data_IF_571425598740
#
_entry.id   IF_571425598740
#
_cell.length_a   1.000
_cell.length_b   1.000
_cell.length_c   1.000
_cell.angle_alpha   90.00
_cell.angle_beta   90.00
_cell.angle_gamma   90.00
#
_symmetry.space_group_name_H-M   'P 1'
#
loop_
_entity.id
_entity.type
_entity.pdbx_description
1 polymer ?
#
# COMPACT_ATOMS: atom_id res chain seq x y z
N UNK A 1 6.14 -15.02 -10.44
CA UNK A 1 5.35 -14.12 -9.71
C UNK A 1 5.54 -13.41 -9.00
N UNK A 2 5.08 -12.73 -8.41
CA UNK A 2 5.09 -11.67 -7.09
C UNK A 2 3.84 -10.57 -7.14
N UNK A 3 3.65 -10.19 -5.80
CA UNK A 3 2.80 -10.06 -5.85
C UNK A 3 2.90 -8.39 -5.20
N UNK A 4 2.84 -7.38 -5.42
CA UNK A 4 3.36 -6.09 -5.23
C UNK A 4 1.71 -5.19 -4.67
N UNK A 5 1.72 -5.06 -3.60
CA UNK A 5 0.49 -4.47 -3.01
C UNK A 5 0.47 -3.17 -2.21
N UNK A 6 -0.21 -2.61 -2.89
CA UNK A 6 -0.29 -0.82 -2.33
C UNK A 6 -1.25 -0.61 -1.74
N UNK A 7 -0.94 0.10 -0.59
CA UNK A 7 -2.09 0.85 0.15
C UNK A 7 -2.19 2.29 -0.13
N UNK A 8 -3.43 2.75 0.13
CA UNK A 8 -3.57 4.36 -0.22
C UNK A 8 -4.79 4.78 0.55
N UNK A 9 -5.33 5.84 0.24
CA UNK A 9 -6.56 6.14 0.63
C UNK A 9 -7.28 7.59 0.22
N UNK A 10 -6.83 8.16 -0.44
CA UNK A 10 -6.73 9.60 -0.94
C UNK A 10 -6.83 9.71 -2.77
N UNK A 11 -7.61 10.03 -3.30
CA UNK A 11 -7.41 10.73 -4.88
C UNK A 11 -6.51 11.09 -4.75
N UNK A 12 -5.84 12.13 -4.02
CA UNK A 12 -4.51 13.07 -4.02
C UNK A 12 -3.35 12.10 -4.27
N UNK A 13 -3.62 10.72 -3.38
CA UNK A 13 -2.23 10.18 -2.70
C UNK A 13 -2.22 9.08 -4.34
N UNK A 14 -3.32 8.81 -4.81
CA UNK A 14 -3.50 7.84 -5.86
C UNK A 14 -2.78 8.34 -7.29
N UNK A 15 -2.83 9.91 -7.35
CA UNK A 15 -3.20 10.44 -8.59
C UNK A 15 -0.70 11.19 -8.58
N UNK A 16 -0.56 11.26 -7.43
CA UNK A 16 0.71 12.07 -7.17
C UNK A 16 1.87 10.44 -6.22
N UNK A 17 1.63 9.57 -6.00
CA UNK A 17 2.17 8.40 -5.25
C UNK A 17 1.99 7.21 -6.09
N UNK A 18 0.33 6.82 -5.85
CA UNK A 18 0.37 5.12 -6.65
C UNK A 18 0.42 5.13 -8.19
N UNK A 19 -0.14 6.27 -9.11
CA UNK A 19 0.07 6.25 -10.67
C UNK A 19 1.79 6.31 -10.61
N UNK A 20 2.41 7.02 -10.54
CA UNK A 20 3.94 7.15 -10.62
C UNK A 20 4.79 5.59 -10.34
N UNK A 21 4.25 5.20 -8.93
CA UNK A 21 4.94 3.94 -8.62
C UNK A 21 4.61 2.77 -9.60
N UNK A 22 2.89 2.25 -9.98
CA UNK A 22 2.50 1.81 -10.93
C UNK A 22 3.12 1.69 -12.28
N UNK A 23 3.14 3.15 -12.90
CA UNK A 23 3.92 3.43 -14.14
C UNK A 23 5.65 2.82 -14.41
N UNK A 24 6.03 2.99 -13.03
CA UNK A 24 7.47 2.61 -13.02
C UNK A 24 7.72 0.89 -12.86
N UNK A 25 6.68 0.53 -12.06
CA UNK A 25 6.55 -1.37 -12.19
C UNK A 25 6.31 -1.46 -13.18
N UNK A 26 5.30 -1.08 -14.18
CA UNK A 26 5.08 -1.82 -15.40
C UNK A 26 6.20 -1.73 -15.89
N UNK A 27 6.83 -0.83 -16.20
CA UNK A 27 8.82 -1.05 -17.17
C UNK A 27 9.20 -2.21 -16.96
N UNK A 28 9.59 -2.47 -15.15
CA UNK A 28 10.05 -3.64 -15.19
C UNK A 28 9.64 -4.74 -15.86
N UNK A 29 10.41 -5.76 -16.93
CA UNK A 29 10.23 -6.97 -17.10
C UNK A 29 10.06 -8.16 -15.86
N UNK A 30 9.52 -8.09 -15.28
CA UNK A 30 9.33 -9.34 -14.09
C UNK A 30 7.48 -9.77 -13.67
N UNK A 31 7.48 -10.80 -14.08
CA UNK A 31 6.35 -11.59 -13.49
C UNK A 31 5.51 -10.87 -11.98
N UNK A 32 4.50 -10.69 -12.11
CA UNK A 32 3.77 -9.27 -10.77
C UNK A 32 2.34 -9.36 -10.94
N UNK A 33 1.81 -9.28 -10.03
CA UNK A 33 0.43 -8.51 -9.84
C UNK A 33 0.56 -7.08 -8.84
N UNK A 34 -0.27 -6.18 -9.33
CA UNK A 34 0.13 -5.29 -9.08
C UNK A 34 -1.67 -4.96 -8.13
N UNK A 35 -1.84 -5.35 -7.03
CA UNK A 35 -2.63 -4.84 -6.00
C UNK A 35 -2.94 -3.82 -5.19
N UNK A 36 -4.21 -2.67 -5.36
CA UNK A 36 -4.28 -1.80 -4.70
C UNK A 36 -5.16 -1.81 -3.56
N UNK A 37 -5.09 -1.49 -2.11
CA UNK A 37 -5.95 -1.45 -1.13
C UNK A 37 -6.32 -0.24 -0.99
N UNK A 38 -7.54 0.48 -0.70
CA UNK A 38 -7.96 1.42 -0.03
C UNK A 38 -8.71 1.44 1.21
N UNK A 39 -7.70 1.46 2.35
CA UNK A 39 -8.94 0.75 3.46
C UNK A 39 -9.46 2.32 4.46
N UNK A 40 -10.46 1.73 5.26
CA UNK A 40 -10.86 2.82 5.55
C UNK A 40 -10.22 4.12 6.29
N UNK A 41 -10.26 5.60 5.75
CA UNK A 41 -9.77 6.71 6.50
C UNK A 41 -11.06 7.88 6.23
N UNK A 42 -10.92 8.46 7.29
CA UNK A 42 -11.60 9.84 7.67
C UNK A 42 -11.08 11.17 6.36
N UNK A 43 -10.17 10.86 5.57
CA UNK A 43 -10.62 11.60 4.24
C UNK A 43 -10.51 11.13 2.78
N UNK A 44 -11.30 9.39 2.89
CA UNK A 44 -11.57 8.75 2.13
C UNK A 44 -12.67 9.91 1.30
N UNK A 45 -13.01 10.17 -0.09
CA UNK A 45 -14.09 10.95 -0.38
C UNK A 45 -15.16 10.21 -1.55
N UNK A 46 -14.35 8.89 -1.29
CA UNK A 46 -15.39 7.90 -2.50
C UNK A 46 -14.75 7.58 -3.95
N UNK A 47 -13.86 8.61 -4.14
CA UNK A 47 -13.42 8.83 -5.89
C UNK A 47 -12.40 7.86 -5.92
N UNK A 48 -11.80 7.34 -5.35
CA UNK A 48 -10.49 6.97 -5.05
C UNK A 48 -10.49 5.23 -6.41
N UNK A 49 -11.96 4.72 -6.18
CA UNK A 49 -12.00 3.38 -7.14
C UNK A 49 -12.12 4.03 -8.48
N UNK A 50 -12.57 5.41 -8.91
CA UNK A 50 -12.79 5.76 -10.20
C UNK A 50 -11.45 5.70 -10.89
N UNK A 51 -10.26 6.73 -10.14
CA UNK A 51 -8.82 7.28 -10.24
C UNK A 51 -8.39 5.65 -10.57
N UNK A 52 -8.25 4.91 -9.71
CA UNK A 52 -7.44 3.67 -9.69
C UNK A 52 -8.02 2.89 -10.96
N UNK A 53 -9.36 2.95 -11.43
CA UNK A 53 -9.55 2.04 -12.62
C UNK A 53 -9.14 2.50 -13.96
N UNK A 54 -8.29 3.99 -14.24
CA UNK A 54 -8.01 4.20 -15.08
C UNK A 54 -6.40 4.31 -15.12
N UNK A 55 -6.18 3.59 -14.42
CA UNK A 55 -4.85 3.14 -14.20
C UNK A 55 -4.49 1.92 -14.96
N UNK A 56 -3.53 2.28 -15.93
CA UNK A 56 -2.98 0.89 -16.46
C UNK A 56 -2.32 -0.33 -15.71
N UNK A 57 -2.38 -1.66 -15.75
CA UNK A 57 -1.24 -2.48 -15.18
C UNK A 57 -1.36 -2.71 -13.70
N UNK A 58 -2.54 -2.07 -13.22
CA UNK A 58 -3.12 -2.95 -11.76
C UNK A 58 -3.90 -3.95 -12.18
N UNK A 59 -3.59 -4.79 -11.72
CA UNK A 59 -4.27 -6.28 -11.27
C UNK A 59 -6.06 -6.51 -10.95
N UNK A 60 -6.16 -5.58 -9.95
CA UNK A 60 -7.52 -5.58 -9.56
C UNK A 60 -7.05 -4.15 -7.85
N UNK A 61 -8.11 -3.25 -7.58
CA UNK A 61 -8.46 -2.76 -6.72
C UNK A 61 -9.17 -2.67 -5.29
N UNK A 62 -9.33 -2.39 -4.64
CA UNK A 62 -10.33 -3.00 -3.17
C UNK A 62 -10.53 -1.63 -2.42
N UNK A 63 -11.68 -1.91 -2.26
CA UNK A 63 -12.06 -0.74 -1.76
C UNK A 63 -12.11 -0.78 -0.23
N UNK A 64 -12.54 0.22 0.96
CA UNK A 64 -12.21 0.30 2.57
C UNK A 64 -13.49 -0.86 2.93
N UNK A 65 -14.76 -1.50 2.12
CA UNK A 65 -15.33 -2.78 2.53
C UNK A 65 -15.23 -4.28 2.08
N UNK A 66 -14.07 -3.97 1.04
CA UNK A 66 -13.67 -5.16 0.93
C UNK A 66 -12.13 -5.54 1.70
N UNK A 67 -11.44 -4.60 2.03
CA UNK A 67 -10.64 -4.20 2.97
C UNK A 67 -10.88 -5.06 4.15
N UNK A 68 -11.83 -4.50 4.69
CA UNK A 68 -12.38 -5.15 6.01
C UNK A 68 -12.86 -6.14 6.04
N UNK A 69 -14.11 -6.74 5.33
CA UNK A 69 -14.28 -8.04 5.26
C UNK A 69 -12.99 -8.96 4.93
N UNK A 70 -11.93 -8.65 4.49
CA UNK A 70 -10.92 -9.65 4.38
C UNK A 70 -9.71 -9.50 6.14
N UNK A 71 -10.16 -8.39 6.42
CA UNK A 71 -9.19 -8.49 7.65
C UNK A 71 -9.81 -8.84 8.63
N UNK A 72 -11.30 -8.61 8.91
CA UNK A 72 -12.22 -8.97 10.16
C UNK A 72 -12.57 -10.11 10.45
N UNK A 73 -13.43 -10.38 8.87
CA UNK A 73 -14.10 -11.50 8.65
C UNK A 73 -13.39 -12.86 7.80
N UNK A 74 -12.29 -12.31 7.25
CA UNK A 74 -11.23 -13.71 6.45
C UNK A 74 -11.86 -13.99 4.87
N UNK A 75 -13.26 -13.11 4.43
CA UNK A 75 -13.59 -13.53 3.40
C UNK A 75 -12.84 -12.17 2.33
N UNK A 76 -11.72 -13.19 1.67
CA UNK A 76 -11.44 -12.67 0.76
C UNK A 76 -11.76 -12.59 -0.86
N UNK A 77 -11.42 -10.89 -1.07
CA UNK A 77 -12.21 -10.96 -2.58
C UNK A 77 -11.86 -11.35 -3.72
N UNK A 78 -13.11 -11.82 -4.25
CA UNK A 78 -13.12 -12.46 -5.50
C UNK A 78 -11.86 -12.40 -6.52
N UNK A 79 -11.36 -11.34 -6.91
CA UNK A 79 -9.83 -11.34 -7.77
C UNK A 79 -8.73 -10.93 -7.50
N UNK A 80 -8.58 -11.37 -5.79
CA UNK A 80 -7.64 -11.23 -5.20
C UNK A 80 -7.19 -12.65 -4.55
N UNK A 81 -5.84 -12.95 -5.83
CA UNK A 81 -5.58 -14.37 -5.48
C UNK A 81 -3.93 -13.79 -5.02
N UNK A 82 -3.55 -13.97 -4.08
CA UNK A 82 -2.26 -13.73 -3.62
C UNK A 82 -1.52 -14.95 -3.58
N UNK A 83 -0.15 -14.48 -4.41
CA UNK A 83 0.66 -15.41 -4.37
C UNK A 83 1.52 -15.71 -3.38
N UNK A 84 2.74 -17.28 -2.89
CA UNK A 84 3.39 -17.12 -1.74
C UNK A 84 4.62 -16.18 -1.45
N UNK A 85 4.47 -15.60 -2.47
CA UNK A 85 5.85 -14.03 -2.28
C UNK A 85 5.23 -12.66 -3.14
N UNK A 86 5.46 -11.83 -1.92
CA UNK A 86 5.31 -10.41 -2.09
C UNK A 86 5.47 -9.63 -1.59
N UNK A 87 5.03 -8.12 -1.34
CA UNK A 87 5.45 -7.21 -0.12
C UNK A 87 4.38 -6.30 -0.39
N UNK A 88 4.26 -5.30 1.02
CA UNK A 88 3.51 -4.60 1.29
C UNK A 88 3.58 -3.35 0.54
N UNK A 89 3.72 -2.17 -0.03
CA UNK A 89 4.21 -0.60 -0.21
C UNK A 89 3.30 0.18 0.62
N UNK A 90 3.31 0.60 1.74
CA UNK A 90 2.68 1.79 1.83
C UNK A 90 3.01 3.13 1.43
N UNK A 91 1.89 3.66 0.71
CA UNK A 91 1.96 5.40 -0.18
C UNK A 91 1.32 6.23 0.96
N UNK A 92 0.12 5.62 1.26
CA UNK A 92 -0.86 6.58 2.26
C UNK A 92 -1.47 5.95 3.25
N UNK A 93 -2.48 6.55 3.74
CA UNK A 93 -3.29 6.31 4.47
C UNK A 93 -2.65 6.04 5.99
N UNK A 94 -3.55 5.38 7.08
CA UNK A 94 -2.85 4.61 8.40
C UNK A 94 -1.95 3.45 7.97
N UNK A 95 -0.57 3.91 8.69
CA UNK A 95 0.10 2.49 8.57
C UNK A 95 -0.37 0.92 9.13
N UNK A 96 -1.09 0.98 10.43
CA UNK A 96 -2.03 -0.18 10.96
C UNK A 96 -2.65 -0.69 9.70
N UNK A 97 -3.44 -0.31 8.70
CA UNK A 97 -3.98 -1.17 7.93
C UNK A 97 -2.85 -1.64 7.01
N UNK A 98 -1.54 -1.53 6.42
CA UNK A 98 -0.81 -1.80 5.55
C UNK A 98 0.21 -3.17 6.79
N UNK A 99 0.54 -2.57 8.26
CA UNK A 99 0.73 -3.91 8.83
C UNK A 99 -0.20 -5.02 9.10
N UNK A 100 -1.45 -4.75 9.17
CA UNK A 100 -2.55 -5.78 9.06
C UNK A 100 -2.43 -6.80 8.07
N UNK A 101 -2.25 -6.17 6.44
CA UNK A 101 -2.31 -6.92 5.39
C UNK A 101 -0.69 -7.50 5.37
N UNK A 102 0.25 -6.96 6.04
CA UNK A 102 1.93 -7.77 5.63
C UNK A 102 1.47 -8.41 6.72
N UNK A 103 1.40 -8.56 7.70
CA UNK A 103 1.01 -9.50 9.00
C UNK A 103 0.01 -11.34 8.51
N UNK A 104 -1.34 -10.76 8.01
CA UNK A 104 -2.02 -11.70 7.09
C UNK A 104 -1.48 -12.13 6.16
N UNK A 105 -0.67 -11.80 5.54
CA UNK A 105 0.03 -12.43 4.01
C UNK A 105 1.37 -13.04 4.27
N UNK A 106 1.86 -12.18 5.42
CA UNK A 106 3.40 -12.80 5.52
C UNK A 106 3.85 -12.43 4.38
N UNK A 107 3.65 -11.06 4.61
CA UNK A 107 4.56 -10.15 3.26
C UNK A 107 5.02 -9.07 3.96
N UNK A 108 6.68 -8.59 3.91
CA UNK A 108 7.06 -7.54 4.23
C UNK A 108 6.88 -6.58 4.30
N UNK A 109 6.43 -5.39 5.28
CA UNK A 109 5.63 -4.14 4.42
C UNK A 109 7.34 -2.87 4.25
N UNK A 110 7.27 -2.21 3.36
CA UNK A 110 7.80 -1.04 3.00
C UNK A 110 6.58 0.03 3.21
N UNK A 111 7.18 1.17 2.88
CA UNK A 111 6.68 2.71 3.56
C UNK A 111 7.54 3.75 3.04
N UNK A 112 6.70 4.35 2.23
CA UNK A 112 7.03 6.10 1.67
C UNK A 112 6.30 6.89 2.53
N UNK A 113 7.05 7.46 3.11
CA UNK A 113 6.54 8.63 3.93
C UNK A 113 6.97 10.01 4.05
N UNK A 114 6.29 11.07 4.02
CA UNK A 114 6.82 12.47 4.01
C UNK A 114 6.48 13.46 5.34
N UNK A 115 5.65 13.01 6.34
CA UNK A 115 5.64 13.88 7.16
C UNK A 115 5.59 12.77 8.69
N UNK A 116 5.73 11.38 8.75
CA UNK A 116 5.42 10.51 10.12
C UNK A 116 6.15 9.60 9.85
N UNK A 117 6.31 8.70 10.51
CA UNK A 117 6.76 6.90 10.38
C UNK A 117 5.93 6.47 11.74
N UNK A 118 5.68 5.15 11.39
CA UNK A 118 4.71 4.57 12.19
C UNK A 118 5.02 2.70 12.14
N UNK A 119 4.98 2.22 13.45
CA UNK A 119 5.11 0.84 13.39
C UNK A 119 6.62 0.34 13.24
N UNK A 120 7.48 0.87 13.53
CA UNK A 120 8.86 0.68 13.16
C UNK A 120 9.35 -0.77 13.24
N UNK A 121 8.80 -1.53 14.43
CA UNK A 121 8.73 -3.13 14.40
C UNK A 121 8.78 -3.92 13.50
N UNK A 122 7.40 -3.31 12.81
CA UNK A 122 6.29 -3.93 11.73
C UNK A 122 7.15 -3.60 10.44
N UNK A 123 7.58 -2.23 10.28
CA UNK A 123 7.68 -1.81 8.53
C UNK A 123 9.42 -2.56 8.40
N UNK A 124 9.96 -2.91 7.65
CA UNK A 124 10.99 -3.20 7.23
C UNK A 124 12.19 -2.59 6.72
N UNK A 125 11.22 -1.51 6.33
CA UNK A 125 12.49 -0.19 5.32
C UNK A 125 11.60 0.62 5.52
N UNK A 126 11.81 2.17 5.60
CA UNK A 126 11.29 3.62 5.06
C UNK A 126 11.86 4.01 4.30
N UNK A 127 11.31 4.82 3.16
CA UNK A 127 11.58 5.22 1.95
C UNK A 127 11.04 6.74 1.93
N UNK A 128 11.97 8.06 2.40
CA UNK A 128 11.86 9.23 3.02
C UNK A 128 11.89 10.58 1.68
N UNK A 129 10.95 11.02 1.57
CA UNK A 129 11.01 12.27 0.90
C UNK A 129 12.41 13.79 1.37
N UNK A 130 12.29 13.34 2.78
CA UNK A 130 12.79 14.48 3.38
C UNK A 130 14.08 14.62 4.51
N UNK A 131 15.14 14.90 4.86
CA UNK A 131 15.97 14.97 5.41
C UNK A 131 15.92 15.19 6.60
N UNK A 132 14.75 16.15 7.17
CA UNK A 132 14.62 16.18 8.89
C UNK A 132 13.81 15.12 8.93
N UNK A 133 13.03 14.24 8.44
CA UNK A 133 12.50 13.14 8.95
C UNK A 133 13.41 11.68 8.79
N UNK A 134 14.28 11.88 8.16
CA UNK A 134 15.73 10.92 8.62
C UNK A 134 16.15 10.91 9.62
N UNK A 135 16.40 13.05 10.17
CA UNK A 135 17.43 12.70 11.08
C UNK A 135 16.53 12.88 12.33
N UNK A 136 15.46 12.72 12.58
CA UNK A 136 14.38 12.63 13.29
C UNK A 136 14.53 11.19 13.51
N UNK A 137 14.02 10.25 12.88
CA UNK A 137 14.16 8.84 13.25
C UNK A 137 15.51 8.14 13.34
N UNK A 138 16.53 8.69 12.88
CA UNK A 138 18.13 8.34 13.51
C UNK A 138 18.32 8.55 14.65
N UNK A 139 17.54 9.82 15.43
CA UNK A 139 17.74 10.32 16.89
C UNK A 139 16.72 8.95 18.04
N UNK A 140 15.27 8.77 17.09
CA UNK A 140 14.59 7.57 18.32
C UNK A 140 14.48 6.41 17.72
N UNK A 141 16.08 6.09 17.05
CA UNK A 141 16.93 4.99 16.62
C UNK A 141 16.38 3.76 15.83
N UNK A 142 15.94 4.72 14.98
CA UNK A 142 14.88 3.21 13.63
C UNK A 142 15.21 3.33 12.57
#
# INVERSE_FOLDING_TARGET
>A
MIDIILTTNSPGEVASWVKPVVEKLNELNIEKNIYVFTPPCVFSSGNEGRVLSELNGITAAFNSRQYLKYILLNIKPDNFKPSKKGFILFLGGDFMHAVFLGKKLDYPVYAYTERDYGFPKSVKKYYLSDKKLYNKMTKDGI
#
